data_IF_057637476262
#
_entry.id   IF_057637476262
#
_cell.length_a   1.000
_cell.length_b   1.000
_cell.length_c   1.000
_cell.angle_alpha   90.00
_cell.angle_beta   90.00
_cell.angle_gamma   90.00
#
_symmetry.space_group_name_H-M   'P 1'
#
loop_
_entity.id
_entity.type
_entity.pdbx_description
1 polymer ?
#
# COMPACT_ATOMS: atom_id res chain seq x y z
N UNK A 1 3.64 11.50 20.51
CA UNK A 1 3.04 10.80 19.75
C UNK A 1 3.46 9.35 19.00
N UNK A 2 3.01 8.40 19.29
CA UNK A 2 2.75 7.01 18.80
C UNK A 2 2.32 6.65 17.33
N UNK A 3 3.31 6.40 16.64
CA UNK A 3 3.10 6.01 15.29
C UNK A 3 3.56 4.36 15.44
N UNK A 4 2.22 3.73 14.75
CA UNK A 4 2.30 2.49 14.36
C UNK A 4 2.74 2.41 13.04
N UNK A 5 3.81 1.26 12.65
CA UNK A 5 3.84 0.72 11.25
C UNK A 5 2.73 -0.83 11.62
N UNK A 6 1.65 -0.88 10.94
CA UNK A 6 0.89 -1.99 11.32
C UNK A 6 1.00 -2.84 9.67
N UNK A 7 1.69 -4.08 9.25
CA UNK A 7 1.69 -4.61 7.93
C UNK A 7 1.41 -6.32 8.39
N UNK A 8 0.43 -7.04 7.65
CA UNK A 8 1.10 -8.59 7.79
C UNK A 8 2.00 -8.58 6.60
N UNK A 9 1.94 -8.04 5.74
CA UNK A 9 3.62 -8.36 4.62
C UNK A 9 4.69 -7.16 4.69
N UNK A 10 5.56 -7.62 5.93
CA UNK A 10 6.19 -6.43 5.91
C UNK A 10 7.06 -5.91 5.36
N UNK A 11 7.25 -4.71 5.31
CA UNK A 11 8.11 -3.74 3.97
C UNK A 11 9.70 -4.11 4.41
N UNK A 12 9.98 -3.67 3.28
CA UNK A 12 11.37 -3.99 3.04
C UNK A 12 12.42 -3.32 4.31
N UNK A 13 13.64 -3.92 4.91
CA UNK A 13 14.10 -3.36 6.01
C UNK A 13 14.42 -1.93 5.76
N UNK A 14 14.96 -1.47 4.30
CA UNK A 14 15.27 -0.23 3.99
C UNK A 14 14.49 0.97 3.78
N UNK A 15 13.08 0.22 3.89
CA UNK A 15 11.91 1.46 3.90
C UNK A 15 11.19 1.51 5.63
N UNK A 16 11.59 0.23 5.76
CA UNK A 16 11.29 0.60 7.86
C UNK A 16 12.45 1.61 8.46
N UNK A 17 13.78 1.65 7.91
CA UNK A 17 14.90 2.20 8.53
C UNK A 17 14.85 3.60 8.10
N UNK A 18 14.32 3.84 7.07
CA UNK A 18 13.66 5.19 6.24
C UNK A 18 12.49 5.48 7.29
N UNK A 19 11.18 5.11 7.15
CA UNK A 19 10.40 5.50 7.95
C UNK A 19 10.70 5.84 9.57
N UNK A 20 11.51 5.26 10.08
CA UNK A 20 11.98 5.17 11.71
C UNK A 20 12.95 6.48 11.48
N UNK A 21 14.00 6.97 10.74
CA UNK A 21 14.59 7.79 10.97
C UNK A 21 13.40 8.87 10.43
N UNK A 22 13.01 9.28 10.23
CA UNK A 22 11.70 10.30 9.72
C UNK A 22 10.98 10.72 11.17
N UNK A 23 10.39 9.38 11.44
CA UNK A 23 9.49 9.39 13.18
C UNK A 23 9.85 9.89 14.31
N UNK A 24 11.07 9.04 14.53
CA UNK A 24 12.18 9.65 15.49
C UNK A 24 12.82 10.97 15.19
N UNK A 25 13.35 11.31 14.16
CA UNK A 25 13.73 12.21 14.15
C UNK A 25 12.66 13.56 14.03
N UNK A 26 11.59 13.87 13.90
CA UNK A 26 10.33 14.49 14.71
C UNK A 26 10.06 14.12 16.06
N UNK A 27 10.66 13.39 16.41
CA UNK A 27 10.68 13.54 18.29
C UNK A 27 9.00 12.25 18.81
N UNK A 28 8.78 11.61 17.47
CA UNK A 28 7.68 10.76 18.02
C UNK A 28 8.06 9.26 17.84
N UNK A 29 7.19 8.56 18.63
CA UNK A 29 7.43 7.30 18.95
C UNK A 29 7.45 6.35 17.70
N UNK A 30 7.96 5.30 17.52
CA UNK A 30 7.81 4.41 16.56
C UNK A 30 7.59 2.77 17.26
N UNK A 31 6.25 2.08 16.89
CA UNK A 31 5.59 1.12 17.08
C UNK A 31 5.65 0.20 15.57
N UNK A 32 5.92 -1.22 15.86
CA UNK A 32 6.26 -2.02 14.63
C UNK A 32 5.15 -3.30 15.12
N UNK A 33 3.77 -3.41 14.15
CA UNK A 33 3.43 -4.45 14.24
C UNK A 33 3.54 -5.42 13.08
N UNK A 34 4.41 -6.21 12.89
CA UNK A 34 4.95 -6.96 11.39
C UNK A 34 4.81 -8.37 11.66
N UNK A 35 4.09 -8.89 10.52
CA UNK A 35 3.46 -10.81 9.93
C UNK A 35 2.69 -10.94 11.39
N UNK A 36 1.97 -10.36 11.70
CA UNK A 36 0.32 -10.48 12.54
C UNK A 36 -0.52 -11.05 11.58
N UNK A 37 -0.85 -12.46 12.59
CA UNK A 37 -2.39 -13.19 11.39
C UNK A 37 -3.57 -13.24 11.77
N UNK A 38 -3.91 -12.20 13.04
CA UNK A 38 -4.55 -12.11 13.64
C UNK A 38 -4.80 -11.16 13.77
N UNK A 39 -5.98 -10.58 13.26
CA UNK A 39 -6.75 -8.57 13.58
C UNK A 39 -6.80 -8.50 14.92
N UNK A 40 -7.03 -9.31 16.01
CA UNK A 40 -7.07 -9.12 17.09
C UNK A 40 -5.65 -8.33 17.84
N UNK A 41 -4.70 -9.00 16.95
CA UNK A 41 -3.31 -8.17 17.15
C UNK A 41 -3.28 -6.92 16.79
N UNK A 42 -3.69 -6.63 15.58
CA UNK A 42 -4.51 -5.36 15.50
C UNK A 42 -5.23 -4.05 16.00
N UNK A 43 -6.13 -5.19 16.71
CA UNK A 43 -7.19 -4.17 17.07
C UNK A 43 -6.56 -3.35 18.44
N UNK A 44 -5.64 -4.69 19.16
CA UNK A 44 -4.94 -4.58 20.48
C UNK A 44 -3.83 -2.98 19.96
N UNK A 45 -2.90 -3.33 18.95
CA UNK A 45 -2.41 -2.45 18.93
C UNK A 45 -2.13 -0.59 18.48
N UNK A 46 -3.47 -1.10 18.04
CA UNK A 46 -4.40 0.33 17.47
C UNK A 46 -4.82 1.48 18.37
N UNK A 47 -4.83 0.69 19.68
CA UNK A 47 -5.56 1.36 21.15
C UNK A 47 -4.63 2.71 21.49
N UNK A 48 -3.67 2.95 21.36
CA UNK A 48 -2.74 3.82 21.73
C UNK A 48 -2.11 4.63 20.50
N UNK A 49 -2.23 4.14 19.39
CA UNK A 49 -1.91 4.96 18.15
C UNK A 49 -2.24 6.28 18.21
N UNK A 50 -1.72 7.29 17.91
CA UNK A 50 -1.68 8.63 17.13
C UNK A 50 -1.97 8.34 15.35
N UNK A 51 -1.14 7.81 14.64
CA UNK A 51 -0.70 7.39 13.61
C UNK A 51 -0.17 6.04 13.41
N UNK A 52 -1.00 5.80 12.13
CA UNK A 52 -0.57 4.18 11.55
C UNK A 52 -0.26 4.24 10.45
N UNK A 53 0.73 3.65 9.73
CA UNK A 53 0.79 3.49 8.37
C UNK A 53 1.04 2.33 7.83
N UNK A 54 0.13 1.71 7.11
CA UNK A 54 -0.36 0.32 6.36
C UNK A 54 -0.18 0.46 4.83
N UNK A 55 0.07 -0.96 4.48
CA UNK A 55 0.41 -1.33 2.91
C UNK A 55 -0.91 -2.18 2.32
N UNK A 56 -1.69 -3.04 2.77
CA UNK A 56 -2.72 -4.01 2.11
C UNK A 56 -3.16 -4.41 3.34
N UNK A 57 -3.32 -3.82 4.92
CA UNK A 57 -4.22 -4.13 5.75
C UNK A 57 -5.41 -3.36 5.40
N UNK A 58 -6.26 -4.13 6.53
CA UNK A 58 -7.75 -3.40 6.01
C UNK A 58 -7.84 -2.64 7.16
N UNK A 59 -8.31 -1.63 7.12
CA UNK A 59 -8.81 -0.27 8.42
C UNK A 59 -10.21 -0.37 8.25
N UNK A 60 -11.33 -0.94 8.35
CA UNK A 60 -12.68 -0.74 8.79
C UNK A 60 -12.66 -0.50 10.22
N UNK A 61 -14.17 0.14 10.23
CA UNK A 61 -14.75 0.43 11.58
C UNK A 61 -14.22 -0.20 12.61
N UNK A 62 -14.69 -1.12 13.05
CA UNK A 62 -13.54 -2.11 13.82
C UNK A 62 -12.58 -1.63 14.62
N UNK A 63 -11.76 -1.72 13.52
CA UNK A 63 -10.41 -1.00 13.88
C UNK A 63 -10.24 0.20 14.07
N UNK A 64 -11.39 0.88 13.49
CA UNK A 64 -11.34 2.64 14.30
C UNK A 64 -11.68 2.78 15.06
N UNK A 65 -13.23 2.02 15.79
CA UNK A 65 -13.78 1.86 16.90
C UNK A 65 -12.49 1.47 18.09
N UNK A 66 -11.77 1.01 17.90
CA UNK A 66 -10.67 0.48 19.02
C UNK A 66 -9.53 1.41 18.83
N UNK A 67 -9.49 2.37 17.78
CA UNK A 67 -7.92 3.25 17.70
C UNK A 67 -8.87 4.42 18.22
N UNK A 68 -9.12 4.82 19.44
CA UNK A 68 -9.71 5.95 20.05
C UNK A 68 -8.73 7.21 20.03
N UNK A 69 -7.59 7.02 20.17
CA UNK A 69 -6.39 8.45 19.97
C UNK A 69 -5.90 8.46 18.16
N UNK A 70 -6.11 7.58 17.34
CA UNK A 70 -6.03 7.43 16.06
C UNK A 70 -6.14 9.21 15.31
N UNK A 71 -5.62 9.75 14.74
CA UNK A 71 -5.76 11.03 13.79
C UNK A 71 -5.38 10.88 12.35
N UNK A 72 -4.79 10.02 11.79
CA UNK A 72 -4.36 9.69 11.05
C UNK A 72 -3.91 8.19 10.35
N UNK A 73 -4.56 7.96 9.43
CA UNK A 73 -4.01 6.50 8.78
C UNK A 73 -3.18 7.10 7.39
N UNK A 74 -1.74 6.66 7.33
CA UNK A 74 -1.02 6.64 5.82
C UNK A 74 -0.84 5.09 5.45
N UNK A 75 -1.40 5.25 3.65
CA UNK A 75 -1.36 3.80 2.99
C UNK A 75 -0.03 4.44 2.04
N UNK A 76 0.72 3.24 2.87
CA UNK A 76 1.69 3.26 1.83
C UNK A 76 1.63 2.38 0.56
N UNK A 77 1.06 3.56 -0.31
CA UNK A 77 0.93 3.19 -2.20
C UNK A 77 -0.31 3.66 -2.22
N UNK A 78 -1.03 3.95 -4.06
CA UNK A 78 -1.58 4.14 -4.49
C UNK A 78 -2.98 4.31 -4.13
N UNK A 79 -3.24 2.67 -4.22
CA UNK A 79 -4.72 2.38 -3.70
C UNK A 79 -4.81 2.51 -2.60
N UNK A 80 -6.63 2.45 -2.25
CA UNK A 80 -6.61 3.18 -0.44
C UNK A 80 -8.21 2.39 -0.21
N UNK A 81 -8.72 1.60 -1.02
CA UNK A 81 -9.57 0.09 -0.88
C UNK A 81 -9.93 -0.32 0.35
N UNK A 82 -8.55 -0.33 0.88
CA UNK A 82 -8.35 -0.93 2.04
C UNK A 82 -8.62 -0.34 3.11
N UNK A 83 -9.28 0.45 3.36
CA UNK A 83 -9.67 1.79 4.21
C UNK A 83 -10.86 1.84 4.03
N UNK A 84 -11.57 1.86 4.92
CA UNK A 84 -13.33 2.66 5.24
C UNK A 84 -12.83 4.08 5.74
N UNK A 85 -13.37 4.48 4.23
CA UNK A 85 -13.28 6.32 4.18
C UNK A 85 -14.38 6.92 4.93
N UNK A 86 -15.84 5.67 4.74
CA UNK A 86 -16.75 6.82 5.89
C UNK A 86 -16.46 6.66 7.23
N UNK A 87 -16.21 5.29 7.65
CA UNK A 87 -15.78 5.26 9.40
C UNK A 87 -14.58 5.83 9.54
N UNK A 88 -13.96 6.20 8.88
CA UNK A 88 -12.65 7.20 8.77
C UNK A 88 -13.54 8.77 9.09
N UNK A 89 -13.62 9.20 8.46
CA UNK A 89 -14.58 10.53 8.70
C UNK A 89 -15.44 10.89 9.80
N UNK A 90 -16.17 9.57 10.20
CA UNK A 90 -17.01 9.20 10.68
C UNK A 90 -16.59 9.45 12.53
N UNK A 91 -15.28 9.32 12.28
CA UNK A 91 -13.99 9.48 13.19
C UNK A 91 -13.22 10.39 13.51
N UNK A 92 -13.34 11.08 12.49
CA UNK A 92 -12.28 12.48 12.28
C UNK A 92 -11.09 12.06 12.02
N UNK A 93 -10.83 10.62 11.49
CA UNK A 93 -9.63 10.21 11.16
C UNK A 93 -9.10 10.48 9.47
N UNK A 94 -8.10 11.57 9.65
CA UNK A 94 -7.44 11.77 8.38
C UNK A 94 -6.56 10.45 7.23
N UNK A 95 -7.30 10.59 6.32
CA UNK A 95 -6.56 9.22 5.39
C UNK A 95 -5.70 9.76 3.96
N UNK A 96 -4.72 9.28 4.13
CA UNK A 96 -3.49 10.10 3.19
C UNK A 96 -3.16 8.67 2.33
N UNK A 97 -2.19 8.63 1.13
CA UNK A 97 -2.12 7.15 0.23
C UNK A 97 -0.70 8.23 -0.39
N UNK A 98 0.40 7.36 -1.06
CA UNK A 98 1.57 7.73 -1.70
C UNK A 98 1.25 7.89 -3.18
N UNK A 99 0.28 8.82 -4.22
CA UNK A 99 -0.38 8.11 -5.54
C UNK A 99 0.76 8.92 -6.35
N UNK A 100 1.13 7.15 -7.43
CA UNK A 100 2.17 7.81 -8.26
C UNK A 100 3.71 7.26 -8.00
N UNK A 101 4.35 6.71 -6.64
CA UNK A 101 5.06 6.22 -6.01
C UNK A 101 5.39 4.77 -6.91
N UNK A 102 4.68 3.75 -7.16
CA UNK A 102 5.04 3.12 -7.80
C UNK A 102 4.57 2.74 -9.11
N UNK A 103 4.30 3.92 -9.90
CA UNK A 103 3.75 3.83 -11.50
C UNK A 103 4.73 3.02 -12.25
N UNK A 104 5.92 3.92 -12.04
CA UNK A 104 6.89 2.69 -13.08
C UNK A 104 7.22 1.63 -13.10
N UNK A 105 7.29 0.86 -11.61
CA UNK A 105 7.13 -0.69 -11.67
C UNK A 105 5.59 -1.43 -12.31
N UNK A 106 4.98 -0.89 -12.00
CA UNK A 106 3.59 -0.83 -12.88
C UNK A 106 3.44 -1.05 -14.01
N UNK A 107 3.76 -0.10 -14.71
CA UNK A 107 4.40 0.34 -16.26
C UNK A 107 5.10 -1.37 -17.03
N UNK A 108 6.24 -1.32 -16.12
CA UNK A 108 7.13 -2.31 -16.60
C UNK A 108 6.69 -3.79 -16.55
N UNK A 109 6.03 -3.84 -16.08
CA UNK A 109 5.22 -5.54 -15.06
C UNK A 109 3.82 -5.21 -16.80
N UNK A 110 3.31 -3.97 -17.10
CA UNK A 110 2.53 -4.66 -17.97
C UNK A 110 3.39 -4.88 -19.57
N UNK A 111 4.25 -4.49 -19.64
CA UNK A 111 5.26 -5.10 -20.75
C UNK A 111 5.55 -6.26 -20.52
N UNK A 112 6.25 -6.49 -19.48
CA UNK A 112 6.51 -7.87 -18.88
C UNK A 112 5.57 -8.63 -19.30
N UNK A 113 4.18 -8.69 -19.18
CA UNK A 113 3.39 -9.49 -18.78
C UNK A 113 2.43 -9.52 -20.31
N UNK A 114 2.56 -8.27 -21.33
CA UNK A 114 2.34 -8.74 -23.00
C UNK A 114 3.81 -9.71 -23.29
N UNK A 115 5.21 -9.23 -23.37
CA UNK A 115 5.76 -9.87 -23.65
C UNK A 115 5.63 -11.55 -22.98
N UNK A 116 5.19 -11.92 -22.35
CA UNK A 116 4.98 -13.48 -21.60
C UNK A 116 3.94 -13.74 -21.94
N UNK A 117 2.48 -13.06 -22.65
CA UNK A 117 1.15 -13.58 -23.00
C UNK A 117 1.71 -13.83 -24.36
N UNK A 118 2.00 -13.02 -25.40
CA UNK A 118 2.28 -13.20 -26.78
C UNK A 118 2.96 -14.49 -26.68
N UNK A 119 4.28 -14.98 -25.86
CA UNK A 119 4.71 -16.07 -26.10
C UNK A 119 3.65 -17.26 -25.82
N UNK A 120 2.87 -17.39 -25.00
CA UNK A 120 1.61 -18.16 -24.40
C UNK A 120 2.26 -18.98 -23.30
N UNK A 121 2.57 -18.08 -22.33
CA UNK A 121 3.64 -18.01 -21.09
C UNK A 121 4.65 -18.78 -20.61
N UNK A 122 5.19 -18.97 -22.14
CA UNK A 122 6.46 -20.11 -22.51
C UNK A 122 6.06 -21.38 -21.62
N UNK A 123 5.12 -22.17 -22.16
CA UNK A 123 4.95 -23.20 -22.30
C UNK A 123 5.54 -24.06 -23.24
N UNK A 124 6.30 -23.81 -24.00
CA UNK A 124 6.83 -24.85 -25.02
C UNK A 124 6.16 -24.44 -26.09
N UNK A 125 4.95 -24.10 -26.78
CA UNK A 125 4.71 -23.78 -27.80
C UNK A 125 4.92 -22.17 -28.68
N UNK A 126 5.01 -21.94 -29.60
CA UNK A 126 5.15 -20.80 -30.98
C UNK A 126 4.26 -19.87 -30.52
N UNK A 127 4.52 -19.07 -29.49
CA UNK A 127 4.13 -17.71 -29.20
C UNK A 127 4.04 -16.44 -30.54
N UNK A 128 3.60 -15.75 -30.65
CA UNK A 128 4.12 -14.64 -31.70
C UNK A 128 4.82 -13.15 -30.71
N UNK A 129 5.14 -12.40 -31.84
CA UNK A 129 5.73 -10.61 -31.50
C UNK A 129 4.87 -9.76 -31.29
N UNK A 130 5.45 -9.15 -30.03
CA UNK A 130 4.67 -7.57 -29.87
C UNK A 130 4.79 -6.76 -31.14
N UNK A 131 5.72 -6.89 -32.26
CA UNK A 131 6.35 -6.08 -33.44
C UNK A 131 4.70 -5.83 -34.34
N UNK A 132 4.64 -5.49 -34.77
CA UNK A 132 3.43 -4.37 -35.69
C UNK A 132 2.29 -4.19 -34.90
N UNK A 133 2.30 -4.65 -33.39
CA UNK A 133 0.85 -4.74 -32.64
C UNK A 133 0.48 -4.05 -32.46
N UNK A 134 -1.24 -3.38 -32.24
CA UNK A 134 -1.09 -1.89 -31.54
C UNK A 134 -1.60 -2.66 -30.12
N UNK A 135 -1.12 -1.36 -29.04
CA UNK A 135 -1.51 -1.25 -28.42
C UNK A 135 -2.97 -0.02 -27.40
N UNK A 136 -3.67 -0.72 -27.22
CA UNK A 136 -4.52 0.50 -26.48
C UNK A 136 -4.55 0.50 -25.18
N UNK A 137 -4.49 1.86 -24.59
CA UNK A 137 -4.82 2.47 -23.44
C UNK A 137 -6.06 3.33 -22.90
N UNK A 138 -6.50 2.37 -22.14
CA UNK A 138 -8.03 3.08 -20.76
C UNK A 138 -7.34 3.39 -20.02
N UNK A 139 -7.71 5.08 -19.75
CA UNK A 139 -7.17 5.72 -19.14
C UNK A 139 -5.89 6.18 -18.47
N UNK A 140 -5.29 6.93 -18.88
CA UNK A 140 -4.17 7.54 -19.30
C UNK A 140 -3.68 8.59 -18.05
N UNK A 141 -3.57 7.94 -16.97
CA UNK A 141 -3.11 8.69 -15.28
C UNK A 141 -1.34 8.04 -15.09
N UNK A 142 -1.07 8.12 -13.57
CA UNK A 142 0.12 7.74 -13.56
C UNK A 142 1.20 6.41 -13.68
N UNK A 143 0.30 5.69 -14.40
CA UNK A 143 0.81 4.16 -14.78
C UNK A 143 0.77 4.71 -16.40
N UNK A 144 0.09 5.18 -16.48
CA UNK A 144 -0.45 5.06 -18.45
C UNK A 144 0.19 5.98 -18.87
N UNK A 145 1.02 6.88 -18.61
CA UNK A 145 1.81 8.56 -19.13
C UNK A 145 3.28 7.30 -18.95
N UNK A 146 3.85 6.89 -18.52
CA UNK A 146 5.13 6.31 -18.26
C UNK A 146 5.34 5.52 -19.70
N UNK A 147 6.60 6.50 -20.24
CA UNK A 147 7.18 5.87 -21.18
C UNK A 147 8.44 5.05 -21.27
#
# INVERSE_FOLDING_TARGET
>A
MKVLVATEKPFAKIAVDGIKKEIEGAGFELALLEKYTDKAQLLDAVKDANAIIIRSDIIDAEVLDAAKELKIVVRAGAGYDNVDLNAATAHGVCVMNTPGQNSNAVAELVFGLLVYAVRNFYNGTSGTELMGKKLGIHAYGNVGDRK
#
